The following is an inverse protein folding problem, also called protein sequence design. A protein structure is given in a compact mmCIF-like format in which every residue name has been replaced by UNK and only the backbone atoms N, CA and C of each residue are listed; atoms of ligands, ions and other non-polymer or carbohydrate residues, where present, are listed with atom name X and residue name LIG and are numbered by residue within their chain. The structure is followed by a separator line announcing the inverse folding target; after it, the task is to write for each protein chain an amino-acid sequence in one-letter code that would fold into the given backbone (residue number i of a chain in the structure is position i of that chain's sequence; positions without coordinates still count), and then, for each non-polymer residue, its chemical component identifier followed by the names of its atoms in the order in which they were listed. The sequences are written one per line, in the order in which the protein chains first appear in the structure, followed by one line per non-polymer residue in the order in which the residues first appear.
data_IF_732130796111
#
_entry.id   IF_732130796111
#
_cell.length_a   1.000
_cell.length_b   1.000
_cell.length_c   1.000
_cell.angle_alpha   90.00
_cell.angle_beta   90.00
_cell.angle_gamma   90.00
#
_symmetry.space_group_name_H-M   'P 1'
#
loop_
_entity.id
_entity.type
_entity.pdbx_description
1 polymer ?
#
# COMPACT_ATOMS: atom_id res chain seq x y z
N UNK A 1 22.57 -17.70 6.61
CA UNK A 1 23.26 -16.31 6.06
C UNK A 1 21.84 -16.39 4.91
N UNK A 2 20.53 -16.66 5.12
CA UNK A 2 19.59 -16.76 3.83
C UNK A 2 18.80 -15.37 3.83
N UNK A 3 18.73 -14.90 2.70
CA UNK A 3 17.74 -13.82 2.16
C UNK A 3 17.79 -13.36 1.03
N UNK A 4 17.12 -12.71 0.21
CA UNK A 4 16.95 -12.35 -0.95
C UNK A 4 17.04 -11.10 -1.65
N UNK A 5 18.30 -10.98 -1.99
CA UNK A 5 19.01 -9.70 -2.35
C UNK A 5 18.43 -8.77 -3.52
N UNK A 6 18.49 -7.59 -2.89
CA UNK A 6 17.93 -6.78 -4.19
C UNK A 6 19.12 -6.43 -4.93
N UNK A 7 20.36 -6.69 -4.67
CA UNK A 7 21.36 -6.79 -5.44
C UNK A 7 22.76 -7.61 -4.52
N UNK A 8 23.33 -8.90 -5.46
CA UNK A 8 24.22 -9.89 -4.72
C UNK A 8 25.58 -9.41 -4.61
N UNK A 9 25.82 -8.50 -5.92
CA UNK A 9 27.26 -7.91 -5.47
C UNK A 9 27.78 -6.97 -4.62
N UNK A 10 26.53 -6.09 -4.44
CA UNK A 10 26.28 -5.11 -3.34
C UNK A 10 26.43 -5.48 -1.75
N UNK A 11 25.57 -7.45 -1.73
CA UNK A 11 25.09 -8.18 -0.35
C UNK A 11 23.92 -7.28 0.00
N UNK A 12 23.35 -6.56 -0.44
CA UNK A 12 22.33 -5.74 -0.16
C UNK A 12 20.81 -6.48 -0.29
N UNK A 13 20.64 -6.90 1.43
CA UNK A 13 18.99 -7.64 0.89
C UNK A 13 18.16 -6.19 0.75
N UNK A 14 16.80 -7.48 0.51
CA UNK A 14 15.42 -6.57 0.53
C UNK A 14 15.19 -5.61 2.35
N UNK A 15 15.56 -6.93 2.75
CA UNK A 15 15.28 -6.74 4.28
C UNK A 15 15.82 -5.63 4.65
N UNK A 16 17.13 -5.59 4.50
CA UNK A 16 18.20 -3.74 4.74
C UNK A 16 17.23 -2.75 4.06
N UNK A 17 17.11 -2.89 3.41
CA UNK A 17 16.33 -1.59 2.47
C UNK A 17 15.02 -1.32 2.75
N UNK A 18 14.08 -2.13 3.09
CA UNK A 18 12.82 -1.72 3.94
C UNK A 18 13.69 -1.80 5.70
N UNK A 19 14.20 -2.15 6.06
CA UNK A 19 14.66 -1.43 7.44
C UNK A 19 14.88 0.16 7.31
N UNK A 20 16.06 0.12 6.38
CA UNK A 20 16.40 1.65 6.10
C UNK A 20 15.39 2.74 5.60
N UNK A 21 14.25 2.11 5.13
CA UNK A 21 13.24 3.00 4.61
C UNK A 21 12.76 3.44 5.53
N UNK A 22 12.55 2.34 6.75
CA UNK A 22 11.65 2.37 8.15
C UNK A 22 11.96 3.42 9.10
N UNK A 23 13.23 3.30 8.82
CA UNK A 23 14.16 4.38 9.93
C UNK A 23 14.45 5.71 9.03
N UNK A 24 14.72 6.02 7.45
CA UNK A 24 14.65 6.79 6.83
C UNK A 24 13.27 7.94 7.38
N UNK A 25 11.93 7.16 7.06
CA UNK A 25 10.83 7.79 7.04
C UNK A 25 10.63 8.27 8.90
N UNK A 26 11.18 7.48 9.83
CA UNK A 26 10.97 8.17 11.22
C UNK A 26 11.63 9.04 11.23
N UNK A 27 13.20 9.07 10.90
CA UNK A 27 14.20 10.24 11.03
C UNK A 27 13.59 12.09 10.74
N UNK A 28 13.66 11.52 9.32
CA UNK A 28 13.06 12.10 8.06
C UNK A 28 11.88 13.21 8.33
N UNK A 29 10.68 12.45 8.90
CA UNK A 29 9.33 12.24 8.23
C UNK A 29 9.20 12.97 7.31
N UNK A 30 9.98 12.39 5.79
CA UNK A 30 9.65 11.91 4.62
C UNK A 30 8.69 10.56 3.92
N UNK A 31 7.65 10.77 3.62
CA UNK A 31 7.39 9.74 2.77
C UNK A 31 8.41 8.96 2.60
N UNK A 32 8.13 7.65 2.47
CA UNK A 32 8.78 6.72 1.73
C UNK A 32 7.77 6.12 0.92
N UNK A 33 8.37 5.30 -0.23
CA UNK A 33 7.81 4.46 -1.40
C UNK A 33 8.51 3.43 -2.23
N UNK A 34 7.80 2.21 -2.38
CA UNK A 34 9.07 1.31 -2.62
C UNK A 34 8.19 0.72 -4.19
N UNK A 35 8.52 0.34 -5.26
CA UNK A 35 7.92 -0.33 -5.86
C UNK A 35 8.47 -1.69 -6.16
N UNK A 36 7.74 -2.72 -6.14
CA UNK A 36 8.58 -3.76 -6.06
C UNK A 36 8.01 -4.51 -7.44
N UNK A 37 9.14 -4.68 -8.53
CA UNK A 37 8.81 -5.46 -9.88
C UNK A 37 8.87 -6.93 -10.18
N UNK A 38 8.30 -7.44 -10.54
CA UNK A 38 8.97 -9.22 -10.95
C UNK A 38 7.58 -10.25 -11.07
N UNK A 39 7.78 -11.14 -11.61
CA UNK A 39 6.77 -12.03 -11.96
C UNK A 39 6.35 -13.02 -10.84
N UNK A 40 5.44 -13.78 -11.43
CA UNK A 40 4.50 -14.69 -9.97
C UNK A 40 5.73 -15.58 -9.85
N UNK A 41 5.61 -15.92 -8.73
CA UNK A 41 6.27 -16.88 -7.89
C UNK A 41 7.69 -16.21 -7.60
N UNK A 42 7.88 -14.70 -7.68
CA UNK A 42 9.14 -14.47 -7.47
C UNK A 42 9.56 -13.51 -5.48
N UNK A 43 8.31 -13.86 -5.01
CA UNK A 43 7.85 -13.66 -3.75
C UNK A 43 7.95 -12.15 -3.23
N UNK A 44 7.24 -11.62 -4.26
CA UNK A 44 6.91 -9.76 -4.20
C UNK A 44 5.62 -9.92 -2.77
N UNK A 45 4.72 -10.82 -2.41
CA UNK A 45 3.32 -10.65 -1.64
C UNK A 45 4.47 -11.12 -0.45
N UNK A 46 5.52 -12.21 -0.47
CA UNK A 46 6.76 -12.25 0.75
C UNK A 46 7.12 -11.55 1.64
N UNK A 47 7.18 -10.69 0.95
CA UNK A 47 8.20 -9.66 1.35
C UNK A 47 7.05 -8.48 2.06
N UNK A 48 5.79 -8.30 1.49
CA UNK A 48 4.42 -8.13 2.36
C UNK A 48 4.33 -8.05 3.87
N UNK A 49 4.20 -9.48 4.23
CA UNK A 49 4.34 -10.45 5.00
C UNK A 49 5.51 -9.76 5.58
N UNK A 50 6.67 -10.23 5.61
CA UNK A 50 7.87 -9.96 5.94
C UNK A 50 8.23 -8.65 6.46
N UNK A 51 7.63 -7.50 5.78
CA UNK A 51 7.48 -5.77 6.05
C UNK A 51 6.56 -5.88 7.54
N UNK A 52 5.30 -6.45 7.75
CA UNK A 52 4.64 -6.81 8.67
C UNK A 52 5.51 -7.24 9.81
N UNK A 53 6.49 -8.02 9.76
CA UNK A 53 6.73 -8.69 10.95
C UNK A 53 8.04 -7.77 11.16
N UNK A 54 8.45 -6.70 10.13
CA UNK A 54 9.24 -5.37 10.92
C UNK A 54 8.61 -4.48 11.24
N UNK A 55 7.72 -4.33 11.33
CA UNK A 55 6.32 -3.23 11.88
C UNK A 55 6.49 -4.13 13.23
N UNK A 56 5.82 -5.11 13.15
CA UNK A 56 5.59 -5.74 14.42
C UNK A 56 6.39 -5.67 15.75
N UNK A 57 7.77 -5.87 15.14
CA UNK A 57 9.36 -5.62 16.00
C UNK A 57 9.80 -4.81 16.47
N UNK A 58 9.19 -3.73 15.39
CA UNK A 58 9.87 -2.32 15.72
C UNK A 58 8.66 -1.46 16.54
N UNK A 59 7.48 -1.73 16.22
CA UNK A 59 6.78 -0.19 16.31
C UNK A 59 5.22 -0.92 16.69
N UNK A 60 5.14 -1.67 17.69
CA UNK A 60 3.71 -2.60 18.15
C UNK A 60 2.48 -1.40 18.04
N UNK A 61 3.07 -0.60 18.30
CA UNK A 61 1.40 0.29 18.95
C UNK A 61 1.23 1.89 18.53
N UNK A 62 1.81 1.72 17.29
CA UNK A 62 2.04 3.16 16.40
C UNK A 62 1.75 3.31 14.94
N UNK A 63 1.70 2.32 14.37
CA UNK A 63 1.27 1.85 12.88
C UNK A 63 0.25 1.17 12.33
N UNK A 64 -0.50 1.54 11.00
CA UNK A 64 -1.44 1.11 10.53
C UNK A 64 -1.36 0.76 9.22
N UNK A 65 -1.32 -0.37 8.75
CA UNK A 65 -1.17 -1.12 7.60
C UNK A 65 -2.64 -1.46 6.76
N UNK A 66 -2.69 -0.46 5.97
CA UNK A 66 -3.56 -0.89 4.53
C UNK A 66 -2.71 -1.76 3.69
N UNK A 67 -3.54 -2.87 3.65
CA UNK A 67 -3.42 -4.15 2.80
C UNK A 67 -4.72 -3.57 1.33
N UNK A 68 -4.09 -3.40 0.32
CA UNK A 68 -5.32 -3.03 -0.93
C UNK A 68 -4.64 -4.40 -1.71
N UNK A 69 -5.40 -5.48 -2.06
CA UNK A 69 -4.80 -6.47 -2.97
C UNK A 69 -6.30 -6.77 -4.01
N UNK A 70 -5.24 -6.64 -5.32
CA UNK A 70 -6.05 -6.36 -6.37
C UNK A 70 -6.32 -7.86 -6.92
N UNK A 71 -5.69 -8.95 -6.75
CA UNK A 71 -6.04 -10.04 -7.61
C UNK A 71 -6.90 -10.61 -8.06
N UNK A 72 -8.26 -10.43 -7.07
CA UNK A 72 -9.13 -11.26 -6.89
C UNK A 72 -10.77 -10.38 -7.05
N UNK A 73 -9.91 -9.20 -7.77
CA UNK A 73 -11.37 -8.19 -7.42
C UNK A 73 -12.42 -8.67 -9.25
N UNK A 74 -13.93 -9.57 -8.32
CA UNK A 74 -14.38 -10.19 -9.51
C UNK A 74 -14.93 -8.88 -10.78
N UNK A 75 -15.70 -7.70 -10.00
CA UNK A 75 -16.22 -6.96 -10.66
C UNK A 75 -16.03 -6.30 -11.87
N UNK A 76 -15.87 -6.62 -13.19
CA UNK A 76 -15.27 -5.97 -14.06
C UNK A 76 -16.20 -4.44 -14.55
N UNK A 77 -16.65 -3.83 -13.66
CA UNK A 77 -16.72 -2.09 -13.28
C UNK A 77 -15.99 -1.69 -13.00
N UNK A 78 -16.11 -0.06 -13.52
CA UNK A 78 -15.11 0.68 -12.79
C UNK A 78 -15.78 0.98 -11.38
N UNK A 79 -17.11 0.60 -11.09
CA UNK A 79 -17.72 1.49 -9.83
C UNK A 79 -17.50 0.24 -9.10
N UNK A 80 -17.45 -1.20 -9.60
CA UNK A 80 -17.36 -2.38 -8.89
C UNK A 80 -15.72 -2.35 -8.52
N UNK A 81 -14.59 -1.95 -8.89
CA UNK A 81 -13.46 -1.62 -8.63
C UNK A 81 -13.06 -0.62 -7.26
N UNK A 82 -13.67 0.44 -7.31
CA UNK A 82 -13.32 1.30 -6.27
C UNK A 82 -14.38 0.83 -4.98
N UNK A 83 -15.37 0.29 -5.12
CA UNK A 83 -16.21 -0.32 -4.29
C UNK A 83 -15.12 -1.30 -3.74
N UNK A 84 -14.64 -1.98 -4.22
CA UNK A 84 -13.64 -2.82 -3.70
C UNK A 84 -12.63 -2.48 -3.15
N UNK A 85 -11.96 -1.96 -3.34
CA UNK A 85 -10.82 -1.06 -3.03
C UNK A 85 -11.99 -0.20 -1.54
N UNK A 86 -12.65 0.39 -1.36
CA UNK A 86 -13.19 0.69 -0.14
C UNK A 86 -13.48 -0.31 1.13
N UNK A 87 -14.06 -0.89 0.28
CA UNK A 87 -14.04 -2.38 0.64
C UNK A 87 -12.82 -2.85 2.07
N UNK A 88 -11.72 -3.26 1.32
CA UNK A 88 -10.69 -3.55 1.85
C UNK A 88 -10.50 -2.48 2.82
N UNK A 89 -10.05 -1.12 2.30
CA UNK A 89 -9.78 0.24 3.57
C UNK A 89 -10.65 -0.20 4.72
N UNK A 90 -12.33 -0.40 4.39
CA UNK A 90 -13.06 -0.36 5.20
C UNK A 90 -12.85 -1.59 6.58
N UNK A 91 -12.73 -2.86 5.66
CA UNK A 91 -12.05 -3.91 6.66
C UNK A 91 -11.12 -3.70 7.08
N UNK A 92 -10.12 -3.28 6.79
CA UNK A 92 -8.66 -2.86 7.47
C UNK A 92 -8.79 -1.80 8.61
N UNK A 93 -9.85 -0.49 8.55
CA UNK A 93 -10.05 -0.20 9.96
C UNK A 93 -11.05 -0.80 11.04
N UNK A 94 -11.92 -1.76 10.23
CA UNK A 94 -13.21 -2.35 11.17
C UNK A 94 -12.34 -3.14 12.47
N UNK A 95 -11.09 -3.95 12.15
CA UNK A 95 -10.67 -4.64 12.82
C UNK A 95 -9.52 -3.98 13.79
N UNK A 96 -9.68 -3.06 13.65
CA UNK A 96 -8.37 -1.94 14.42
C UNK A 96 -9.17 -1.01 15.59
N UNK A 97 -9.64 -1.62 16.63
CA UNK A 97 -10.80 -0.94 18.15
C UNK A 97 -9.82 0.01 18.42
N UNK A 98 -8.63 0.58 18.74
CA UNK A 98 -7.72 1.62 18.87
C UNK A 98 -8.25 2.90 17.74
N UNK A 99 -8.50 2.57 15.97
CA UNK A 99 -8.72 3.37 15.39
C UNK A 99 -9.69 3.57 15.25
N UNK A 100 -10.90 2.81 15.50
CA UNK A 100 -11.68 3.12 15.37
C UNK A 100 -12.09 4.01 16.04
N UNK A 101 -12.25 3.71 17.85
CA UNK A 101 -12.70 4.53 18.56
C UNK A 101 -11.55 6.06 18.82
N UNK A 102 -10.62 6.41 18.11
CA UNK A 102 -9.92 7.25 17.71
C UNK A 102 -10.42 7.99 16.76
N UNK A 103 -11.29 7.31 15.74
CA UNK A 103 -12.49 8.02 14.72
C UNK A 103 -13.94 8.30 15.31
N UNK A 104 -14.23 7.72 16.34
CA UNK A 104 -15.72 7.75 17.01
C UNK A 104 -15.68 8.57 17.82
N UNK A 105 -14.53 9.10 18.44
CA UNK A 105 -14.07 10.30 19.86
C UNK A 105 -13.43 11.51 19.19
N UNK A 106 -13.13 11.95 17.75
CA UNK A 106 -12.97 12.72 17.04
C UNK A 106 -13.65 14.29 16.90
N UNK A 107 -13.78 15.38 17.17
CA UNK A 107 -14.76 16.17 17.02
C UNK A 107 -15.26 16.26 15.66
N UNK A 108 -16.53 16.67 15.70
CA UNK A 108 -17.40 16.47 14.15
C UNK A 108 -16.73 17.65 13.90
N UNK A 109 -16.60 18.83 13.90
CA UNK A 109 -16.13 20.30 13.27
C UNK A 109 -14.85 20.07 12.34
N UNK A 110 -13.87 19.57 13.38
CA UNK A 110 -12.73 19.14 12.74
C UNK A 110 -13.08 17.36 11.60
N UNK A 111 -13.47 16.82 12.03
CA UNK A 111 -13.86 15.82 10.99
C UNK A 111 -14.83 16.45 9.59
N UNK A 112 -15.81 17.99 10.02
CA UNK A 112 -16.42 18.22 8.56
C UNK A 112 -15.10 19.07 7.69
N UNK A 113 -13.88 19.89 8.59
CA UNK A 113 -13.22 20.45 7.39
C UNK A 113 -11.83 19.01 7.03
N UNK A 114 -11.77 18.19 7.57
CA UNK A 114 -10.65 16.94 6.95
C UNK A 114 -11.65 16.58 6.29
N UNK A 115 -12.98 15.77 6.49
CA UNK A 115 -13.95 15.54 5.31
C UNK A 115 -14.36 16.60 4.14
N UNK A 116 -14.31 17.68 3.99
CA UNK A 116 -14.99 18.49 3.21
C UNK A 116 -16.55 18.13 2.97
N UNK A 117 -17.01 16.94 3.95
CA UNK A 117 -18.78 16.67 2.99
C UNK A 117 -19.33 16.33 4.51
N UNK A 118 -20.24 16.83 5.20
CA UNK A 118 -20.84 16.80 6.20
C UNK A 118 -21.40 15.44 6.21
N UNK A 119 -22.14 14.69 5.46
CA UNK A 119 -22.30 13.50 5.12
C UNK A 119 -21.41 12.38 5.22
N UNK A 120 -20.15 12.46 4.95
CA UNK A 120 -18.75 11.87 5.57
C UNK A 120 -19.07 11.68 6.88
N UNK A 121 -18.45 13.24 7.46
CA UNK A 121 -18.07 13.68 8.28
C UNK A 121 -19.10 12.67 9.99
N UNK A 122 -20.06 13.11 9.56
CA UNK A 122 -21.61 12.76 10.84
C UNK A 122 -20.82 10.93 10.31
N UNK A 123 -21.04 9.90 9.14
CA UNK A 123 -21.32 8.94 9.21
C UNK A 123 -19.67 8.12 9.57
N UNK A 124 -18.30 8.93 9.81
CA UNK A 124 -17.26 8.81 10.11
C UNK A 124 -17.49 8.80 11.82
N UNK A 125 -17.82 9.76 11.83
CA UNK A 125 -18.05 9.34 13.63
C UNK A 125 -18.90 8.54 14.52
N UNK A 126 -19.76 7.97 13.27
CA UNK A 126 -20.40 6.63 13.53
C UNK A 126 -20.22 5.31 12.94
N UNK A 127 -19.03 5.31 12.86
CA UNK A 127 -18.25 4.31 12.22
C UNK A 127 -17.88 3.11 12.85
N UNK A 128 -18.63 1.73 12.65
CA UNK A 128 -19.01 0.54 12.65
C UNK A 128 -20.18 0.14 13.81
N UNK A 129 -21.41 1.22 13.34
CA UNK A 129 -22.47 1.77 13.40
C UNK A 129 -23.43 1.13 12.49
N UNK A 130 -24.91 0.26 11.99
CA UNK A 130 -25.30 -0.01 11.28
C UNK A 130 -26.05 1.05 10.41
N UNK A 131 -25.93 2.22 11.32
CA UNK A 131 -27.11 3.66 10.57
C UNK A 131 -25.68 4.00 9.28
N UNK A 132 -23.86 3.91 10.02
CA UNK A 132 -23.07 4.45 9.12
C UNK A 132 -22.77 3.70 7.93
N UNK A 133 -22.99 1.90 8.34
CA UNK A 133 -22.68 1.18 6.75
C UNK A 133 -23.78 1.31 6.00
N UNK A 134 -25.08 1.83 6.02
CA UNK A 134 -26.41 2.23 5.13
C UNK A 134 -25.84 3.19 4.50
N UNK A 135 -25.28 4.00 4.77
CA UNK A 135 -24.22 5.09 4.18
C UNK A 135 -23.38 4.65 3.40
N UNK A 136 -22.30 4.29 3.91
CA UNK A 136 -21.10 3.84 2.94
C UNK A 136 -20.94 3.13 2.28
N UNK A 137 -21.94 1.93 2.54
CA UNK A 137 -22.50 0.82 1.22
C UNK A 137 -23.76 1.97 0.31
N UNK A 138 -24.01 2.71 0.12
CA UNK A 138 -25.41 3.41 -0.74
C UNK A 138 -24.63 4.17 -1.70
N UNK A 139 -25.36 3.92 -2.75
CA UNK A 139 -24.79 4.79 -4.40
C UNK A 139 -24.92 6.21 -4.10
N UNK A 140 -24.59 6.99 -3.21
CA UNK A 140 -24.58 8.60 -3.30
C UNK A 140 -23.24 8.25 -2.96
N UNK A 141 -22.62 7.49 -1.84
CA UNK A 141 -21.18 7.25 -1.34
C UNK A 141 -20.08 7.08 -2.48
N UNK A 142 -20.72 5.64 -3.05
CA UNK A 142 -20.20 4.72 -4.21
C UNK A 142 -19.64 5.76 -4.99
N UNK A 143 -19.34 6.88 -5.05
CA UNK A 143 -18.18 7.71 -6.31
C UNK A 143 -16.95 7.73 -6.02
N UNK A 144 -16.48 7.32 -6.89
CA UNK A 144 -14.62 7.44 -6.75
C UNK A 144 -14.20 8.85 -6.01
N UNK A 145 -14.64 9.67 -6.28
CA UNK A 145 -14.20 11.10 -5.61
C UNK A 145 -14.74 10.96 -4.18
N UNK A 146 -15.83 10.32 -3.80
CA UNK A 146 -16.30 10.44 -2.17
C UNK A 146 -14.93 9.51 -1.40
N UNK A 147 -15.25 7.99 -2.31
CA UNK A 147 -13.68 7.33 -1.26
C UNK A 147 -12.43 8.03 -1.41
N UNK A 148 -12.36 8.33 -2.74
CA UNK A 148 -11.06 9.06 -2.58
C UNK A 148 -10.69 10.17 -1.21
N UNK A 149 -12.31 11.02 -1.44
CA UNK A 149 -11.88 11.62 0.11
C UNK A 149 -11.53 11.44 1.23
N UNK A 150 -12.66 9.70 1.06
CA UNK A 150 -12.85 9.36 2.75
C UNK A 150 -11.44 8.47 3.25
N UNK A 151 -10.68 8.04 2.38
CA UNK A 151 -9.32 7.46 2.23
C UNK A 151 -8.14 8.46 2.49
N UNK A 152 -8.17 9.51 1.67
CA UNK A 152 -7.65 10.48 2.41
C UNK A 152 -7.80 11.65 3.76
N UNK A 153 -9.18 11.51 3.85
CA UNK A 153 -9.53 11.95 5.39
C UNK A 153 -8.72 11.03 6.76
N UNK A 154 -8.88 9.90 6.05
CA UNK A 154 -8.44 9.08 7.13
C UNK A 154 -6.96 9.00 7.50
N UNK A 155 -6.26 8.91 6.16
CA UNK A 155 -5.40 9.57 6.39
C UNK A 155 -4.46 10.64 6.79
N UNK A 156 -5.14 11.93 6.46
CA UNK A 156 -4.99 12.96 7.46
C UNK A 156 -4.83 13.26 9.14
N UNK A 157 -6.32 11.94 9.37
CA UNK A 157 -6.28 11.87 11.03
C UNK A 157 -5.09 10.99 11.26
N UNK A 158 -4.47 10.36 10.76
CA UNK A 158 -4.06 9.14 11.30
C UNK A 158 -2.09 9.78 11.46
N UNK A 159 -1.98 10.62 9.95
CA UNK A 159 -0.56 11.55 10.34
C UNK A 159 -0.91 12.64 11.72
N UNK A 160 -1.98 13.04 11.83
CA UNK A 160 -2.33 14.34 12.76
C UNK A 160 -1.84 13.74 14.01
N UNK A 161 -2.11 12.19 14.46
CA UNK A 161 -1.90 11.43 15.37
C UNK A 161 -0.77 10.74 15.30
N UNK A 162 -0.01 11.67 14.82
CA UNK A 162 1.77 10.55 14.11
C UNK A 162 1.78 9.00 13.97
N UNK A 163 0.66 8.26 14.12
CA UNK A 163 0.26 6.84 13.61
C UNK A 163 1.27 7.19 12.16
N UNK A 164 2.05 6.16 12.42
CA UNK A 164 2.69 5.27 11.19
C UNK A 164 2.20 4.47 10.35
N UNK A 165 1.71 5.36 8.97
CA UNK A 165 0.47 4.37 7.88
C UNK A 165 1.73 4.28 6.74
N UNK A 166 1.57 2.39 6.82
CA UNK A 166 1.29 2.06 5.56
C UNK A 166 0.23 1.97 4.32
N UNK A 167 0.73 1.67 3.27
CA UNK A 167 -0.36 1.33 2.43
C UNK A 167 0.45 0.59 1.45
N UNK A 168 0.26 -0.45 1.29
CA UNK A 168 0.41 -1.41 0.60
C UNK A 168 -0.63 -1.96 -0.40
N UNK A 169 0.16 -1.59 -1.55
CA UNK A 169 -1.10 -2.21 -2.63
C UNK A 169 -0.53 -3.38 -3.76
N UNK A 170 -0.89 -4.53 -3.77
CA UNK A 170 -0.33 -5.92 -4.19
C UNK A 170 -0.94 -5.78 -5.55
N UNK A 171 -0.10 -6.42 -6.53
CA UNK A 171 -0.47 -6.63 -7.62
C UNK A 171 -1.52 -5.44 -8.80
N UNK A 172 -0.82 -4.17 -8.71
CA UNK A 172 -1.43 -2.90 -9.11
C UNK A 172 -1.48 -3.08 -10.67
N UNK A 173 -0.93 -4.32 -11.34
CA UNK A 173 -0.75 -4.57 -12.97
C UNK A 173 -2.56 -4.80 -13.31
N UNK A 174 -3.09 -4.97 -12.20
CA UNK A 174 -4.56 -5.65 -12.68
C UNK A 174 -5.26 -5.00 -12.86
N UNK A 175 -5.31 -3.62 -12.55
CA UNK A 175 -6.25 -2.72 -13.02
C UNK A 175 -6.30 -2.64 -14.19
N UNK A 176 -5.37 -2.69 -15.19
CA UNK A 176 -4.97 -2.59 -16.90
C UNK A 176 -6.65 -3.41 -17.31
N UNK A 177 -7.40 -4.21 -16.69
CA UNK A 177 -8.02 -4.65 -17.27
C UNK A 177 -9.50 -4.46 -17.30
N UNK A 178 -9.46 -2.46 -16.60
CA UNK A 178 -10.72 -1.76 -16.57
C UNK A 178 -10.42 -0.69 -17.52
N UNK A 179 -9.30 -0.35 -18.33
CA UNK A 179 -9.02 0.33 -19.29
C UNK A 179 -7.74 1.40 -19.07
N UNK A 180 -7.01 1.99 -19.81
CA UNK A 180 -6.19 2.87 -19.78
C UNK A 180 -6.41 4.20 -18.88
N UNK A 181 -7.71 4.44 -19.13
CA UNK A 181 -8.53 5.59 -18.28
C UNK A 181 -8.41 5.24 -16.81
N UNK A 182 -8.55 4.12 -16.22
CA UNK A 182 -9.07 4.18 -14.90
C UNK A 182 -7.82 3.39 -14.29
N UNK A 183 -6.97 2.80 -14.71
CA UNK A 183 -5.32 2.41 -14.52
C UNK A 183 -4.44 3.74 -14.61
N UNK A 184 -4.36 4.92 -15.52
CA UNK A 184 -4.08 6.17 -15.28
C UNK A 184 -4.52 6.61 -13.97
N UNK A 185 -6.05 6.97 -13.69
CA UNK A 185 -6.87 7.64 -12.52
C UNK A 185 -6.02 6.99 -11.29
N UNK A 186 -6.44 5.65 -11.20
CA UNK A 186 -5.15 5.17 -9.96
C UNK A 186 -3.70 5.60 -9.78
N UNK A 187 -2.75 5.54 -10.34
CA UNK A 187 -1.80 5.38 -10.68
C UNK A 187 -1.84 7.27 -10.47
N UNK A 188 -2.02 8.08 -11.03
CA UNK A 188 -1.78 9.62 -11.00
C UNK A 188 -2.74 10.31 -9.96
N UNK A 189 -4.18 10.08 -9.63
CA UNK A 189 -5.29 10.60 -9.25
C UNK A 189 -5.20 9.73 -7.40
N UNK A 190 -5.27 8.59 -7.20
CA UNK A 190 -5.46 7.98 -6.21
C UNK A 190 -3.51 7.83 -5.62
N UNK A 191 -2.62 6.98 -5.82
CA UNK A 191 -1.47 6.87 -5.38
C UNK A 191 -0.66 7.87 -5.83
N UNK A 192 -0.53 8.82 -7.00
CA UNK A 192 0.44 9.77 -6.79
C UNK A 192 0.44 10.81 -5.98
N UNK A 193 -1.06 11.34 -6.09
CA UNK A 193 -1.85 12.60 -5.35
C UNK A 193 -1.82 12.22 -4.33
N UNK A 194 -1.69 11.05 -3.36
CA UNK A 194 -1.93 10.71 -1.29
C UNK A 194 -0.38 11.10 -1.73
N UNK A 195 0.58 10.15 -2.11
CA UNK A 195 2.15 10.95 -2.32
C UNK A 195 2.39 12.12 -2.01
N UNK A 196 2.12 12.79 -2.89
CA UNK A 196 2.73 14.19 -3.30
C UNK A 196 2.10 15.09 -2.58
N UNK A 197 0.42 15.09 -1.54
CA UNK A 197 -0.11 15.44 -0.64
C UNK A 197 0.91 15.24 0.58
N UNK A 198 1.79 14.56 0.81
CA UNK A 198 2.54 14.20 1.88
C UNK A 198 3.87 14.40 1.88
N UNK A 199 4.11 14.61 0.39
CA UNK A 199 5.62 14.97 0.62
C UNK A 199 5.88 16.66 0.08
N UNK A 200 4.95 17.22 -0.07
CA UNK A 200 4.88 19.02 -0.06
C UNK A 200 4.37 19.39 1.59
N UNK A 201 4.12 18.57 2.30
CA UNK A 201 3.71 18.96 3.98
C UNK A 201 4.61 19.07 4.53
N UNK A 202 4.62 20.43 5.51
CA UNK A 202 5.78 20.68 6.07
C UNK A 202 5.73 20.41 7.45
N UNK A 203 4.55 19.09 7.82
CA UNK A 203 3.71 18.13 8.68
C UNK A 203 4.49 17.18 9.12
N UNK A 204 4.71 16.21 10.00
CA UNK A 204 5.18 14.92 9.83
C UNK A 204 4.58 13.93 9.53
N UNK A 205 4.94 13.30 8.56
CA UNK A 205 4.34 12.80 7.31
C UNK A 205 4.73 11.33 7.51
N UNK A 206 4.50 10.16 8.58
CA UNK A 206 4.88 9.34 8.49
C UNK A 206 3.97 8.41 7.87
N UNK A 207 4.20 8.52 6.66
CA UNK A 207 3.32 7.64 5.06
C UNK A 207 4.79 6.64 4.26
N UNK A 208 4.36 5.40 4.18
CA UNK A 208 5.07 4.27 3.95
C UNK A 208 4.06 3.67 2.38
N UNK A 209 4.52 4.41 1.23
CA UNK A 209 3.82 3.54 0.05
C UNK A 209 4.90 2.26 -0.46
N UNK A 210 3.82 1.06 -0.39
CA UNK A 210 4.30 -0.48 -0.98
C UNK A 210 3.84 -0.63 -2.26
N UNK A 211 4.16 -0.80 -3.49
CA UNK A 211 3.31 -0.85 -4.44
C UNK A 211 4.01 -2.20 -5.24
N UNK A 212 2.78 -3.16 -5.74
CA UNK A 212 3.57 -4.54 -6.64
C UNK A 212 3.14 -4.80 -8.02
N UNK A 213 3.84 -4.53 -8.89
CA UNK A 213 3.50 -4.96 -10.18
C UNK A 213 4.21 -6.16 -10.65
N UNK A 214 3.05 -6.83 -11.16
CA UNK A 214 3.43 -8.08 -12.25
C UNK A 214 4.15 -7.64 -13.57
N UNK A 215 5.35 -7.75 -13.27
CA UNK A 215 5.91 -7.81 -14.69
C UNK A 215 7.18 -8.73 -14.86
N UNK A 216 6.56 -9.37 -16.31
CA UNK A 216 7.18 -10.57 -16.72
C UNK A 216 8.99 -9.78 -17.05
N UNK A 217 9.56 -10.90 -17.11
CA UNK A 217 10.95 -10.55 -16.55
C UNK A 217 11.59 -9.24 -18.16
N UNK A 218 12.11 -8.33 -17.80
CA UNK A 218 12.06 -7.69 -18.77
C UNK A 218 13.82 -7.41 -19.07
N UNK A 219 13.44 -7.92 -20.60
CA UNK A 219 14.69 -8.07 -21.20
C UNK A 219 15.68 -6.60 -21.12
N UNK A 220 15.84 -5.43 -20.83
CA UNK A 220 16.39 -4.39 -20.65
C UNK A 220 15.74 -3.84 -19.72
N UNK A 221 16.63 -3.12 -18.79
CA UNK A 221 16.33 -2.15 -17.39
C UNK A 221 15.44 -1.02 -18.64
N UNK A 222 15.38 -0.23 -19.71
CA UNK A 222 14.41 0.54 -20.68
C UNK A 222 13.24 -0.10 -20.96
N UNK A 223 12.55 -1.53 -21.06
CA UNK A 223 11.69 -1.96 -21.27
C UNK A 223 10.77 -2.20 -20.32
N UNK A 224 11.18 -1.62 -18.53
CA UNK A 224 11.03 -2.17 -17.27
C UNK A 224 10.01 -0.87 -17.72
N UNK A 225 10.07 0.08 -18.10
CA UNK A 225 9.47 1.41 -17.66
C UNK A 225 8.17 1.61 -18.91
N UNK A 226 8.30 1.64 -20.08
CA UNK A 226 8.01 1.80 -21.59
C UNK A 226 6.18 1.96 -21.06
N UNK A 227 5.77 0.52 -20.66
CA UNK A 227 4.22 0.85 -20.47
C UNK A 227 3.95 1.89 -19.28
N UNK A 228 4.30 1.49 -18.32
CA UNK A 228 4.11 2.73 -16.88
C UNK A 228 4.84 4.48 -17.49
N UNK A 229 5.69 4.66 -18.29
CA UNK A 229 6.52 5.69 -18.81
C UNK A 229 5.00 6.21 -19.72
N UNK A 230 4.25 5.24 -20.29
CA UNK A 230 3.32 5.66 -21.68
C UNK A 230 2.11 6.22 -20.73
N UNK A 231 1.73 5.42 -19.87
CA UNK A 231 0.19 5.47 -18.94
C UNK A 231 0.41 6.72 -18.13
N UNK A 232 1.63 6.41 -17.56
CA UNK A 232 1.26 7.45 -16.32
C UNK A 232 2.90 7.71 -16.23
N UNK A 233 3.55 8.75 -16.86
CA UNK A 233 4.39 9.68 -16.61
C UNK A 233 4.79 10.08 -15.55
N UNK A 234 3.75 10.96 -14.96
CA UNK A 234 3.69 11.40 -13.84
C UNK A 234 4.33 10.42 -12.63
N UNK A 235 3.43 9.12 -12.52
CA UNK A 235 3.82 8.63 -11.38
C UNK A 235 5.04 8.11 -11.65
N UNK A 236 5.84 7.81 -12.50
CA UNK A 236 7.04 7.20 -13.39
C UNK A 236 8.41 7.79 -12.34
N UNK A 237 7.74 9.52 -12.89
CA UNK A 237 8.92 10.59 -12.53
C UNK A 237 9.40 10.63 -10.99
N UNK A 238 7.88 10.18 -9.68
CA UNK A 238 7.93 10.15 -8.90
C UNK A 238 8.24 8.87 -8.29
N UNK A 239 8.72 7.65 -8.57
CA UNK A 239 8.75 6.45 -8.50
C UNK A 239 10.23 6.16 -8.65
N UNK A 240 10.95 6.88 -9.37
CA UNK A 240 11.86 6.43 -10.58
C UNK A 240 13.16 6.35 -9.31
N UNK A 241 14.33 5.51 -9.61
CA UNK A 241 15.03 4.89 -8.41
C UNK A 241 14.89 4.69 -6.88
N UNK A 242 13.32 4.18 -6.97
CA UNK A 242 13.23 3.77 -5.50
C UNK A 242 12.50 2.14 -5.78
N UNK A 243 12.68 1.78 -7.03
CA UNK A 243 12.16 -0.05 -7.37
C UNK A 243 13.10 -1.29 -7.02
N UNK A 244 12.77 -1.93 -6.49
CA UNK A 244 13.54 -3.81 -6.07
C UNK A 244 12.23 -4.22 -6.73
N UNK A 245 13.60 -5.41 -7.84
CA UNK A 245 13.56 -6.21 -9.23
C UNK A 245 13.67 -7.25 -8.72
N UNK A 246 12.69 -8.26 -8.62
CA UNK A 246 12.27 -9.41 -8.10
C UNK A 246 13.15 -10.41 -9.33
N UNK A 247 14.16 -11.12 -9.40
CA UNK A 247 14.46 -11.88 -10.44
C UNK A 247 13.73 -13.08 -9.50
N UNK A 248 13.97 -13.97 -10.88
CA UNK A 248 13.48 -15.92 -10.56
C UNK A 248 14.67 -16.09 -9.84
N UNK A 249 14.58 -17.22 -8.50
CA UNK A 249 15.36 -17.62 -7.72
C UNK A 249 16.46 -18.08 -8.63
N UNK A 250 17.72 -18.16 -8.45
CA UNK A 250 18.61 -18.62 -8.75
C UNK A 250 18.64 -20.40 -7.91
N UNK A 251 19.34 -21.39 -8.18
CA UNK A 251 19.35 -22.49 -7.66
C UNK A 251 20.00 -22.62 -6.74
N UNK A 252 21.19 -21.95 -6.21
CA UNK A 252 21.38 -21.83 -4.78
C UNK A 252 20.42 -21.60 -4.40
N UNK A 253 19.97 -20.19 -4.51
CA UNK A 253 18.55 -19.56 -3.80
C UNK A 253 17.50 -20.96 -3.34
N UNK A 254 17.19 -21.40 -4.22
CA UNK A 254 16.25 -22.45 -4.49
C UNK A 254 16.44 -23.56 -3.12
N UNK A 255 17.87 -23.89 -3.36
CA UNK A 255 18.97 -25.00 -2.51
C UNK A 255 18.86 -24.61 -0.94
N UNK A 256 18.66 -23.29 -0.79
CA UNK A 256 18.80 -22.68 0.59
C UNK A 256 17.54 -22.61 1.15
N UNK A 257 16.23 -22.23 0.44
CA UNK A 257 14.97 -22.54 0.63
C UNK A 257 14.42 -23.41 0.99
N UNK A 258 14.89 -24.60 0.35
CA UNK A 258 14.27 -26.20 0.33
C UNK A 258 15.35 -26.41 1.95
N UNK A 259 16.59 -26.25 2.18
CA UNK A 259 17.44 -26.47 3.06
C UNK A 259 16.62 -25.80 4.68
N UNK A 260 15.97 -25.06 4.45
CA UNK A 260 15.21 -24.05 5.51
C UNK A 260 13.84 -24.59 5.54
N UNK A 261 13.49 -25.19 4.92
CA UNK A 261 11.75 -25.79 5.09
C UNK A 261 12.00 -27.13 5.60
N UNK A 262 13.16 -27.65 5.12
CA UNK A 262 13.85 -29.05 5.60
C UNK A 262 13.47 -29.36 7.28
N UNK A 263 14.79 -27.60 7.36
CA UNK A 263 14.51 -27.96 8.71
C UNK A 263 13.53 -26.99 9.62
N UNK A 264 12.64 -26.43 9.08
CA UNK A 264 11.33 -25.80 10.20
C UNK A 264 10.54 -26.89 10.02
N UNK A 265 10.46 -27.71 9.15
CA UNK A 265 9.74 -28.80 9.12
C UNK A 265 9.95 -30.04 9.53
N UNK A 266 11.35 -30.01 10.11
CA UNK A 266 11.92 -31.51 10.73
C UNK A 266 11.93 -32.55 9.54
N UNK A 267 12.28 -31.97 8.69
CA UNK A 267 12.18 -33.02 7.80
C UNK A 267 13.70 -33.77 6.80
N UNK A 268 14.74 -32.32 7.65
CA UNK A 268 16.48 -32.95 7.55
C UNK A 268 16.05 -34.49 8.03
N UNK A 269 17.31 -35.32 7.43
CA UNK A 269 17.56 -36.68 7.95
C UNK A 269 18.44 -36.89 9.38
#
# INVERSE_FOLDING_TARGET
MYGVYANEEKNQKISDIFKNDLQSLIRSNRPQVRVLLGDNGTGKSTHFEYFKQILESYYQNRNFFFEIDLRHIAEKTEKGLWLTIFNQIFESLSKRKDITELLVNYDIRILRKIFRSSAIAKNVKNFGQDSSEEYFYGEDFQKISNIQFFFNGIIDILMEKKVLTIIAIDEVQQIEKWGDPVFQAFLESFVSSTYDRYMKSSSDSRLFFILSFLVKKPESRRDKYEFLEKQSPGFVSRMKGREIVFSDFTENEHNDALKLIAEITNLSP
#
